data_IF_018935711421
#
_entry.id   IF_018935711421
#
_cell.length_a   1.000
_cell.length_b   1.000
_cell.length_c   1.000
_cell.angle_alpha   90.00
_cell.angle_beta   90.00
_cell.angle_gamma   90.00
#
_symmetry.space_group_name_H-M   'P 1'
#
loop_
_entity.id
_entity.type
_entity.pdbx_description
1 polymer ?
#
# COMPACT_ATOMS: atom_id res chain seq x y z
N UNK A 1 -48.06 -14.75 51.04
CA UNK A 1 -46.92 -14.71 51.53
C UNK A 1 -45.93 -15.31 51.14
N UNK A 2 -46.30 -17.38 50.80
CA UNK A 2 -45.80 -18.16 50.21
C UNK A 2 -45.75 -18.36 48.83
N UNK A 3 -46.38 -17.78 48.20
CA UNK A 3 -46.69 -17.26 46.92
C UNK A 3 -45.20 -16.18 46.17
N UNK A 4 -45.42 -15.06 46.73
CA UNK A 4 -44.73 -14.47 46.66
C UNK A 4 -42.77 -14.91 47.29
N UNK A 5 -42.87 -16.06 48.04
CA UNK A 5 -40.96 -16.49 48.42
C UNK A 5 -41.03 -17.60 47.33
N UNK A 6 -42.12 -17.94 46.99
CA UNK A 6 -41.65 -19.21 45.59
C UNK A 6 -41.22 -17.94 44.62
N UNK A 7 -42.36 -17.36 44.35
CA UNK A 7 -41.38 -16.64 43.26
C UNK A 7 -40.06 -15.87 43.06
N UNK A 8 -39.33 -15.48 44.13
CA UNK A 8 -38.69 -15.00 44.65
C UNK A 8 -37.26 -16.00 43.82
N UNK A 9 -37.59 -17.14 45.07
CA UNK A 9 -36.98 -18.63 44.77
C UNK A 9 -36.51 -19.06 43.24
N UNK A 10 -37.77 -19.11 42.56
CA UNK A 10 -37.41 -19.14 40.94
C UNK A 10 -36.81 -18.07 40.07
N UNK A 11 -37.24 -17.13 40.26
CA UNK A 11 -36.48 -15.83 40.14
C UNK A 11 -35.00 -16.10 39.97
N UNK A 12 -34.78 -16.35 41.19
CA UNK A 12 -32.97 -16.77 42.10
C UNK A 12 -32.32 -17.65 40.86
N UNK A 13 -33.14 -19.13 41.11
CA UNK A 13 -32.31 -19.79 40.43
C UNK A 13 -32.62 -19.22 38.55
N UNK A 14 -32.98 -18.85 38.11
CA UNK A 14 -33.26 -18.50 36.51
C UNK A 14 -32.14 -17.74 36.31
N UNK A 15 -31.76 -16.29 37.33
CA UNK A 15 -30.38 -15.73 37.25
C UNK A 15 -29.88 -16.51 37.79
N UNK A 16 -29.03 -17.46 38.27
CA UNK A 16 -27.96 -18.34 38.82
C UNK A 16 -27.37 -18.97 37.60
N UNK A 17 -28.65 -19.98 36.90
CA UNK A 17 -28.42 -20.32 35.40
C UNK A 17 -27.58 -19.48 34.40
N UNK A 18 -28.22 -18.08 34.57
CA UNK A 18 -27.64 -17.12 33.37
C UNK A 18 -26.51 -16.84 33.51
N UNK A 19 -25.73 -16.52 34.79
CA UNK A 19 -24.65 -16.50 35.27
C UNK A 19 -23.31 -17.59 34.72
N UNK A 20 -23.97 -18.98 35.23
CA UNK A 20 -23.12 -19.99 34.96
C UNK A 20 -23.14 -19.80 33.09
N UNK A 21 -24.11 -20.18 32.47
CA UNK A 21 -24.29 -19.88 30.75
C UNK A 21 -22.72 -18.99 30.42
N UNK A 22 -23.19 -17.84 30.65
CA UNK A 22 -22.06 -16.52 30.58
C UNK A 22 -21.07 -16.75 30.67
N UNK A 23 -20.49 -17.71 32.32
CA UNK A 23 -19.22 -18.16 32.71
C UNK A 23 -18.32 -18.96 31.95
N UNK A 24 -19.17 -20.22 31.59
CA UNK A 24 -19.06 -20.59 30.03
C UNK A 24 -18.20 -20.84 28.84
N UNK A 25 -19.23 -19.58 28.48
CA UNK A 25 -18.93 -18.90 27.37
C UNK A 25 -17.58 -18.10 27.24
N UNK A 26 -17.31 -17.41 28.35
CA UNK A 26 -16.15 -16.59 28.52
C UNK A 26 -14.86 -17.85 28.73
N UNK A 27 -14.84 -18.48 29.18
CA UNK A 27 -13.83 -19.76 29.64
C UNK A 27 -13.33 -20.34 28.19
N UNK A 28 -14.76 -20.87 27.50
CA UNK A 28 -14.25 -21.38 25.86
C UNK A 28 -13.62 -20.10 24.95
N UNK A 29 -14.33 -19.04 24.78
CA UNK A 29 -13.23 -17.65 24.04
C UNK A 29 -12.16 -17.52 24.58
N UNK A 30 -11.57 -17.65 26.08
CA UNK A 30 -10.37 -17.53 26.38
C UNK A 30 -9.45 -18.45 25.84
N UNK A 31 -10.20 -19.56 25.70
CA UNK A 31 -9.24 -20.51 25.36
C UNK A 31 -8.83 -20.67 24.11
N UNK A 32 -10.03 -20.11 23.27
CA UNK A 32 -9.73 -19.93 21.85
C UNK A 32 -8.69 -18.98 20.79
N UNK A 33 -8.28 -17.71 21.92
CA UNK A 33 -7.53 -16.92 21.52
C UNK A 33 -6.18 -17.00 21.71
N UNK A 34 -5.30 -18.14 22.46
CA UNK A 34 -4.01 -18.58 22.52
C UNK A 34 -3.39 -19.07 20.98
N UNK A 35 -4.86 -20.09 21.27
CA UNK A 35 -4.58 -21.16 19.54
C UNK A 35 -4.55 -20.29 18.15
N UNK A 36 -5.80 -19.24 18.37
CA UNK A 36 -5.27 -18.60 17.24
C UNK A 36 -4.03 -17.52 17.15
N UNK A 37 -3.80 -17.16 18.06
CA UNK A 37 -2.10 -16.21 18.06
C UNK A 37 -1.30 -17.32 17.86
N UNK A 38 -0.95 -18.22 18.50
CA UNK A 38 0.17 -19.32 18.17
C UNK A 38 0.11 -19.64 16.42
N UNK A 39 -1.13 -19.79 16.10
CA UNK A 39 -1.42 -20.25 14.55
C UNK A 39 -1.16 -18.80 14.14
N UNK A 40 -1.35 -17.53 14.22
CA UNK A 40 -1.47 -16.40 13.26
C UNK A 40 0.13 -16.40 13.42
N UNK A 41 1.13 -16.56 14.77
CA UNK A 41 2.57 -16.52 14.96
C UNK A 41 3.51 -17.32 13.82
N UNK A 42 2.83 -18.52 14.01
CA UNK A 42 3.33 -19.78 12.99
C UNK A 42 3.32 -19.66 11.62
N UNK A 43 1.95 -18.74 11.26
CA UNK A 43 2.02 -18.81 9.80
C UNK A 43 2.81 -17.21 9.00
N UNK A 44 3.02 -16.46 10.17
CA UNK A 44 3.29 -15.49 10.16
C UNK A 44 5.31 -15.31 10.31
N UNK A 45 5.89 -16.30 10.73
CA UNK A 45 7.32 -17.31 10.72
C UNK A 45 7.16 -17.80 9.29
N UNK A 46 6.32 -18.56 8.61
CA UNK A 46 6.25 -19.12 7.24
C UNK A 46 6.08 -18.28 6.38
N UNK A 47 5.92 -17.18 6.13
CA UNK A 47 5.88 -16.41 4.99
C UNK A 47 7.44 -15.46 6.04
N UNK A 48 7.69 -15.01 6.67
CA UNK A 48 9.15 -14.41 6.13
C UNK A 48 10.29 -15.50 5.79
N UNK A 49 10.10 -16.78 6.00
CA UNK A 49 11.30 -17.81 5.47
C UNK A 49 10.97 -17.94 3.71
N UNK A 50 9.75 -17.11 3.05
CA UNK A 50 9.45 -17.16 1.48
C UNK A 50 10.93 -15.93 1.56
N UNK A 51 12.14 -16.14 1.28
CA UNK A 51 12.77 -14.97 0.73
C UNK A 51 12.13 -14.33 -0.45
N UNK A 52 11.68 -13.24 -0.48
CA UNK A 52 11.20 -12.66 -1.73
C UNK A 52 12.53 -11.97 -2.35
N UNK A 53 13.28 -12.87 -3.22
CA UNK A 53 13.80 -11.70 -4.08
C UNK A 53 13.54 -11.10 -4.51
N UNK A 54 13.69 -9.83 -3.92
CA UNK A 54 13.31 -8.60 -4.85
C UNK A 54 14.30 -8.42 -5.84
N UNK A 55 13.39 -8.51 -7.24
CA UNK A 55 13.55 -8.27 -8.49
C UNK A 55 14.51 -7.40 -8.56
N UNK A 56 15.92 -7.90 -9.09
CA UNK A 56 17.15 -7.19 -9.05
C UNK A 56 16.54 -5.98 -10.00
N UNK A 57 17.59 -5.05 -9.21
CA UNK A 57 17.51 -3.17 -9.87
C UNK A 57 17.53 -3.70 -11.42
N UNK A 58 16.98 -2.85 -12.46
CA UNK A 58 17.07 -3.20 -13.49
C UNK A 58 17.20 -1.73 -14.81
N UNK A 59 17.84 -1.91 -15.35
CA UNK A 59 18.81 -1.17 -16.29
C UNK A 59 18.13 0.85 -16.00
N UNK A 60 17.52 0.95 -14.80
CA UNK A 60 17.43 2.38 -14.39
C UNK A 60 18.22 2.45 -13.12
N UNK A 61 18.87 3.72 -13.07
CA UNK A 61 20.39 4.32 -11.96
C UNK A 61 19.41 4.37 -11.01
N UNK A 62 19.86 3.93 -9.24
CA UNK A 62 18.85 4.31 -8.44
C UNK A 62 19.28 5.86 -8.36
N UNK A 63 20.10 6.31 -8.41
CA UNK A 63 20.19 8.03 -8.06
C UNK A 63 20.66 8.92 -9.79
N UNK A 64 19.95 9.66 -9.79
CA UNK A 64 20.58 10.59 -11.01
C UNK A 64 21.12 12.06 -10.40
N UNK A 65 21.80 12.25 -10.55
CA UNK A 65 22.55 13.79 -9.82
C UNK A 65 22.25 14.10 -8.23
N UNK A 66 22.99 12.80 -7.63
CA UNK A 66 22.49 13.36 -6.48
C UNK A 66 20.48 13.14 -5.71
N UNK A 67 19.92 13.05 -6.91
CA UNK A 67 18.27 12.48 -6.35
C UNK A 67 18.16 10.99 -6.77
N UNK A 68 17.10 10.08 -6.10
CA UNK A 68 16.49 9.32 -5.89
C UNK A 68 15.84 9.30 -7.53
N UNK A 69 16.09 7.99 -8.34
CA UNK A 69 15.23 7.65 -9.07
C UNK A 69 14.02 6.55 -8.74
N UNK A 70 12.65 7.15 -9.43
CA UNK A 70 11.64 5.81 -9.31
C UNK A 70 11.06 5.79 -10.35
N UNK A 71 11.39 5.81 -11.06
CA UNK A 71 10.92 5.40 -12.98
C UNK A 71 11.73 6.21 -14.05
N UNK A 72 11.42 6.11 -15.57
CA UNK A 72 11.44 7.01 -16.19
C UNK A 72 10.06 6.87 -16.93
N UNK A 73 10.03 8.01 -17.57
CA UNK A 73 8.86 8.76 -18.24
C UNK A 73 9.12 9.14 -20.06
N UNK A 74 8.90 8.05 -20.95
CA UNK A 74 8.93 8.20 -22.37
C UNK A 74 7.64 8.68 -22.97
N UNK A 75 7.43 9.37 -24.40
CA UNK A 75 6.75 10.07 -24.85
C UNK A 75 7.13 9.94 -26.54
N UNK A 76 6.92 9.11 -27.28
CA UNK A 76 7.63 8.67 -28.39
C UNK A 76 7.61 10.10 -29.15
N UNK A 77 6.33 10.34 -29.08
CA UNK A 77 5.73 11.50 -30.26
C UNK A 77 6.68 12.71 -30.54
N UNK A 78 7.19 12.78 -28.80
CA UNK A 78 7.47 14.25 -28.48
C UNK A 78 9.81 13.95 -28.42
N UNK A 79 9.57 12.73 -29.14
CA UNK A 79 11.40 12.33 -28.78
C UNK A 79 11.52 12.78 -27.27
N UNK A 80 10.85 12.30 -25.91
CA UNK A 80 10.84 12.77 -25.00
C UNK A 80 11.04 11.51 -24.20
N UNK A 81 12.60 11.95 -23.14
CA UNK A 81 12.80 10.81 -22.31
C UNK A 81 13.27 11.24 -20.69
N UNK A 82 12.89 10.70 -19.66
CA UNK A 82 13.17 11.50 -18.58
C UNK A 82 13.12 10.56 -17.29
N UNK A 83 14.52 10.34 -16.53
CA UNK A 83 14.12 9.88 -15.28
C UNK A 83 13.17 10.29 -14.20
N UNK A 84 11.91 9.77 -13.61
CA UNK A 84 10.94 10.25 -12.41
C UNK A 84 12.12 10.62 -10.91
N UNK A 85 12.09 11.25 -10.49
CA UNK A 85 12.65 11.37 -9.14
C UNK A 85 11.78 11.66 -8.24
N UNK A 86 12.11 11.17 -6.66
CA UNK A 86 11.35 10.62 -5.82
C UNK A 86 10.51 12.01 -5.07
N UNK A 87 11.38 12.91 -4.98
CA UNK A 87 11.27 14.35 -4.34
C UNK A 87 11.27 15.65 -5.30
N UNK A 88 10.00 16.66 -5.05
CA UNK A 88 10.24 17.53 -5.98
C UNK A 88 10.69 19.28 -5.29
N UNK A 89 11.64 19.59 -5.99
CA UNK A 89 12.52 20.83 -5.96
C UNK A 89 12.80 21.89 -6.75
N UNK A 90 12.98 23.02 -6.87
CA UNK A 90 13.10 23.77 -8.05
C UNK A 90 14.77 23.16 -8.08
N UNK A 91 15.70 22.86 -7.66
CA UNK A 91 16.77 21.89 -8.07
C UNK A 91 16.91 20.62 -8.75
N UNK A 92 16.12 20.10 -8.13
CA UNK A 92 15.50 18.22 -9.06
C UNK A 92 14.68 18.62 -10.23
N UNK A 93 14.24 19.87 -10.13
CA UNK A 93 12.63 20.19 -11.86
C UNK A 93 14.00 20.64 -12.88
N UNK A 94 15.25 21.56 -12.30
CA UNK A 94 16.43 21.78 -13.35
C UNK A 94 16.76 20.90 -14.18
N UNK A 95 16.65 19.58 -13.12
CA UNK A 95 17.43 17.98 -13.73
C UNK A 95 16.93 16.98 -14.28
N UNK A 96 15.52 17.33 -14.21
CA UNK A 96 14.73 15.74 -14.53
C UNK A 96 13.04 16.22 -13.91
N UNK A 97 12.32 15.38 -14.17
CA UNK A 97 10.66 15.65 -14.26
C UNK A 97 10.57 14.64 -12.87
N UNK A 98 10.11 15.34 -12.07
CA UNK A 98 9.81 14.94 -10.27
C UNK A 98 8.52 14.24 -9.98
N UNK A 99 8.33 13.68 -8.92
CA UNK A 99 7.23 13.25 -8.45
C UNK A 99 6.61 14.17 -7.91
N UNK A 100 5.84 14.81 -7.76
CA UNK A 100 4.94 16.32 -7.03
C UNK A 100 3.78 15.39 -5.78
N UNK A 101 3.47 14.37 -5.68
CA UNK A 101 1.99 13.32 -5.03
C UNK A 101 1.73 11.81 -5.67
N UNK A 102 1.33 11.33 -4.61
CA UNK A 102 0.22 9.69 -5.12
C UNK A 102 1.74 8.98 -4.92
N UNK A 103 1.34 7.70 -5.23
CA UNK A 103 2.58 6.65 -5.12
C UNK A 103 3.35 6.45 -5.99
N UNK A 104 4.56 5.01 -6.26
CA UNK A 104 5.10 5.72 -7.35
C UNK A 104 4.69 5.11 -8.65
N UNK A 105 5.90 4.54 -9.31
CA UNK A 105 5.25 4.37 -11.02
C UNK A 105 5.15 2.85 -10.48
N UNK A 106 3.73 2.44 -11.27
CA UNK A 106 3.53 0.94 -11.06
C UNK A 106 2.38 0.18 -9.57
N UNK A 107 2.36 1.43 -9.09
CA UNK A 107 1.30 1.69 -7.75
C UNK A 107 -0.16 1.76 -7.44
N UNK A 108 -1.01 1.26 -7.14
CA UNK A 108 -2.13 1.71 -7.00
C UNK A 108 -2.57 2.95 -6.77
N UNK A 109 -3.40 4.34 -7.43
CA UNK A 109 -3.30 5.38 -7.11
C UNK A 109 -3.13 6.38 -8.40
N UNK A 110 -2.66 7.71 -7.89
CA UNK A 110 -2.99 9.08 -8.80
C UNK A 110 -1.38 9.67 -8.76
N UNK A 111 -0.75 9.02 -9.28
CA UNK A 111 1.07 9.92 -9.56
C UNK A 111 0.77 10.79 -10.34
N UNK A 112 0.77 11.66 -9.53
CA UNK A 112 1.41 13.06 -10.13
C UNK A 112 3.33 13.67 -10.61
N UNK A 113 3.08 13.93 -11.53
CA UNK A 113 4.43 13.93 -12.35
C UNK A 113 4.64 15.81 -12.85
N UNK A 114 5.60 16.23 -12.29
CA UNK A 114 5.69 17.72 -12.62
C UNK A 114 6.97 18.11 -13.43
N UNK A 115 7.20 18.57 -14.33
CA UNK A 115 8.20 18.98 -15.29
C UNK A 115 8.52 20.37 -15.61
N UNK A 116 9.52 21.01 -15.77
CA UNK A 116 9.52 22.51 -16.02
C UNK A 116 9.05 22.86 -17.74
N UNK A 117 8.42 23.42 -17.80
CA UNK A 117 7.51 24.56 -19.38
C UNK A 117 9.16 24.20 -20.42
N UNK A 118 10.15 23.41 -20.05
CA UNK A 118 11.09 23.13 -21.40
C UNK A 118 11.06 22.52 -22.18
N UNK A 119 11.49 22.76 -23.76
CA UNK A 119 11.35 21.65 -24.45
C UNK A 119 11.94 20.71 -24.73
N UNK A 120 12.90 20.50 -23.63
CA UNK A 120 13.56 19.39 -23.57
C UNK A 120 12.74 17.93 -21.83
N UNK A 121 11.67 18.80 -21.52
CA UNK A 121 11.19 18.39 -20.72
C UNK A 121 9.55 18.51 -20.89
N UNK A 122 8.27 19.28 -19.94
CA UNK A 122 7.23 18.97 -20.69
C UNK A 122 6.45 20.55 -21.15
N UNK A 123 7.51 21.42 -21.99
CA UNK A 123 7.48 22.44 -22.97
C UNK A 123 6.41 22.00 -23.83
N UNK A 124 6.26 20.98 -24.11
CA UNK A 124 6.05 20.26 -25.69
C UNK A 124 4.80 19.25 -25.59
N UNK A 125 4.26 19.23 -24.34
CA UNK A 125 2.86 18.17 -23.74
C UNK A 125 1.62 18.99 -24.65
N UNK A 126 1.79 20.13 -25.09
CA UNK A 126 0.47 20.72 -26.05
C UNK A 126 0.33 19.75 -27.41
N UNK A 127 1.62 19.46 -27.34
CA UNK A 127 1.81 18.68 -28.82
C UNK A 127 1.07 17.47 -28.94
N UNK A 128 0.45 16.70 -28.04
CA UNK A 128 -0.20 15.29 -27.38
C UNK A 128 -1.63 15.63 -28.01
N UNK A 129 -2.19 14.66 -28.67
CA UNK A 129 -3.37 14.31 -28.74
C UNK A 129 -3.54 13.05 -28.37
N UNK A 130 -5.19 13.12 -28.30
CA UNK A 130 -5.78 11.63 -27.85
C UNK A 130 -5.73 10.75 -28.96
N UNK A 131 -4.78 9.38 -27.83
CA UNK A 131 -4.12 8.17 -28.80
C UNK A 131 -2.86 8.40 -28.72
N UNK A 132 -2.21 9.64 -28.61
CA UNK A 132 -1.02 9.43 -28.48
C UNK A 132 -0.41 8.33 -27.16
N UNK A 133 0.37 7.80 -27.36
CA UNK A 133 1.30 6.95 -26.38
C UNK A 133 2.44 7.85 -25.13
N UNK A 134 2.01 7.17 -24.26
CA UNK A 134 2.98 7.80 -22.83
C UNK A 134 3.17 6.26 -21.90
N UNK A 135 4.64 6.41 -21.96
CA UNK A 135 5.38 4.75 -21.38
C UNK A 135 5.83 5.36 -20.15
N UNK A 136 5.74 4.41 -18.93
CA UNK A 136 6.05 4.88 -17.79
C UNK A 136 6.57 3.27 -17.55
N UNK A 137 8.28 3.50 -17.15
CA UNK A 137 8.78 2.13 -16.37
C UNK A 137 9.31 2.82 -15.15
N UNK A 138 9.19 1.74 -14.12
CA UNK A 138 9.28 1.56 -12.86
C UNK A 138 10.36 0.64 -12.63
N UNK A 139 11.16 0.65 -11.42
CA UNK A 139 12.21 0.75 -10.93
C UNK A 139 12.84 -1.31 -10.94
N UNK A 140 11.68 -1.78 -11.33
CA UNK A 140 11.76 -3.31 -11.96
C UNK A 140 11.49 -3.54 -13.19
N UNK A 141 12.11 -2.57 -14.12
CA UNK A 141 11.68 -2.58 -15.81
C UNK A 141 10.06 -2.76 -15.97
N UNK A 142 9.06 -2.55 -15.27
CA UNK A 142 7.84 -3.32 -15.78
C UNK A 142 7.03 -1.97 -15.92
N UNK A 143 6.37 -1.75 -17.21
CA UNK A 143 5.50 -0.99 -18.32
C UNK A 143 4.39 -0.52 -17.92
N UNK A 144 4.02 0.23 -18.25
CA UNK A 144 2.79 0.56 -18.47
C UNK A 144 2.44 1.93 -19.49
N UNK A 145 1.72 2.11 -20.71
CA UNK A 145 1.29 2.36 -21.48
C UNK A 145 -0.09 3.22 -21.19
#
# INVERSE_FOLDING_TARGET
IVFTIMFFVILSIILLEQIDIKSTQITETSKKIPILVETYEAEKMQVQEEKIELPEYTNLPREWKGYEVIGKIEIPKLNLEKYILSETSEQALKVAVTKTAGPRVNEIGNLCIAGHNYIQTFGRLKELEKGDILILTDTYDRKIT
#
